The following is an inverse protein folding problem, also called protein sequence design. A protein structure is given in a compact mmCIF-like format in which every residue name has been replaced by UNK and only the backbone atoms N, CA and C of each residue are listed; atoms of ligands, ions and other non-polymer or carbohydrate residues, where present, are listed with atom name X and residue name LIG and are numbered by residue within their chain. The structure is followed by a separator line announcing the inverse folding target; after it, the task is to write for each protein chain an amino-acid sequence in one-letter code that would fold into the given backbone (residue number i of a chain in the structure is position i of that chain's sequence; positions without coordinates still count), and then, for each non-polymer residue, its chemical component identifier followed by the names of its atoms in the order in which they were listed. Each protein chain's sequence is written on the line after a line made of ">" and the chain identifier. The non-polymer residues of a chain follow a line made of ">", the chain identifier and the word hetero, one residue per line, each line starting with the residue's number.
data_IF_871440259437
#
_entry.id   IF_871440259437
#
_cell.length_a   1.000
_cell.length_b   1.000
_cell.length_c   1.000
_cell.angle_alpha   90.00
_cell.angle_beta   90.00
_cell.angle_gamma   90.00
#
_symmetry.space_group_name_H-M   'P 1'
#
loop_
_entity.id
_entity.type
_entity.pdbx_description
1 polymer ?
#
# COMPACT_ATOMS: atom_id res chain seq x y z
N UNK A 1 -4.90 16.47 -5.16
CA UNK A 1 -5.39 15.46 -4.76
C UNK A 1 -4.89 14.18 -5.95
N UNK A 2 -5.33 14.78 -7.28
CA UNK A 2 -4.91 14.38 -8.90
C UNK A 2 -3.41 13.67 -8.69
N UNK A 3 -2.64 14.67 -8.20
CA UNK A 3 -1.09 15.01 -8.23
C UNK A 3 -0.68 13.80 -7.34
N UNK A 4 -1.08 13.85 -6.37
CA UNK A 4 -0.59 12.63 -5.21
C UNK A 4 -0.84 11.44 -6.20
N UNK A 5 -2.00 11.32 -6.26
CA UNK A 5 -2.32 9.66 -7.26
C UNK A 5 -1.26 9.25 -8.26
N UNK A 6 -1.03 10.19 -9.21
CA UNK A 6 -0.19 10.03 -10.24
C UNK A 6 1.08 9.77 -10.19
N UNK A 7 1.90 10.43 -8.86
CA UNK A 7 3.13 10.10 -8.25
C UNK A 7 3.35 9.43 -7.65
N UNK A 8 2.45 8.57 -6.94
CA UNK A 8 2.01 7.59 -6.50
C UNK A 8 1.98 6.52 -7.58
N UNK A 9 1.17 6.72 -8.33
CA UNK A 9 1.54 5.22 -9.34
C UNK A 9 2.75 5.41 -9.82
N UNK A 10 3.36 6.75 -10.58
CA UNK A 10 4.64 6.03 -11.01
C UNK A 10 5.70 5.39 -10.05
N UNK A 11 5.79 6.06 -8.79
CA UNK A 11 7.08 5.78 -8.24
C UNK A 11 6.46 3.82 -7.76
N UNK A 12 5.03 3.91 -7.81
CA UNK A 12 4.70 2.54 -7.42
C UNK A 12 5.57 1.52 -8.57
N UNK A 13 5.00 2.08 -10.02
CA UNK A 13 5.64 1.19 -11.30
C UNK A 13 7.16 0.85 -11.66
N UNK A 14 7.90 1.88 -11.04
CA UNK A 14 9.23 2.01 -10.80
C UNK A 14 9.95 0.97 -9.58
N UNK A 15 9.26 0.74 -8.53
CA UNK A 15 9.25 -0.24 -7.87
C UNK A 15 8.78 -1.53 -8.10
N UNK A 16 8.27 -1.92 -8.83
CA UNK A 16 7.96 -3.28 -9.50
C UNK A 16 8.66 -3.35 -10.78
N UNK A 17 8.91 -2.08 -11.64
CA UNK A 17 10.34 -2.31 -12.43
C UNK A 17 11.36 -2.94 -12.28
N UNK A 18 12.05 -2.33 -11.53
CA UNK A 18 13.12 -2.16 -10.64
C UNK A 18 12.89 -3.21 -9.57
N UNK A 19 12.57 -4.28 -9.35
CA UNK A 19 11.46 -5.72 -9.01
C UNK A 19 12.23 -5.64 -7.33
N UNK A 20 12.13 -4.44 -6.70
CA UNK A 20 12.35 -3.74 -5.73
C UNK A 20 10.87 -4.57 -4.82
N UNK A 21 9.57 -4.60 -5.03
CA UNK A 21 8.46 -4.99 -4.55
C UNK A 21 8.02 -6.21 -5.55
N UNK A 22 7.61 -7.00 -4.97
CA UNK A 22 6.26 -7.99 -5.79
C UNK A 22 5.46 -7.50 -5.70
N UNK A 23 4.88 -7.72 -4.74
CA UNK A 23 3.13 -7.19 -4.24
C UNK A 23 2.96 -5.80 -3.56
N UNK A 24 2.09 -5.14 -3.84
CA UNK A 24 1.94 -3.69 -3.37
C UNK A 24 0.86 -3.93 -2.89
N UNK A 25 0.32 -3.35 -1.46
CA UNK A 25 -1.14 -2.82 -0.93
C UNK A 25 -1.38 -1.11 -1.10
N UNK A 26 -2.43 -0.94 -1.46
CA UNK A 26 -2.46 0.05 -1.91
C UNK A 26 -4.47 0.56 -1.81
N UNK A 27 -4.81 1.20 -2.08
CA UNK A 27 -6.41 1.64 -2.52
C UNK A 27 -6.66 1.96 -3.89
N UNK A 28 -8.10 1.14 -4.60
CA UNK A 28 -8.65 1.37 -6.00
C UNK A 28 -9.30 2.17 -5.07
N UNK A 29 -10.55 2.15 -6.85
CA UNK A 29 -11.66 3.05 -6.57
C UNK A 29 -13.01 1.88 -6.47
N UNK A 30 -14.01 2.10 -5.73
CA UNK A 30 -14.90 0.35 -5.69
C UNK A 30 -15.38 0.92 -7.00
N UNK A 31 -16.07 -0.23 -7.89
CA UNK A 31 -17.46 0.17 -9.16
C UNK A 31 -18.47 1.14 -8.84
N UNK A 32 -18.56 1.35 -7.39
CA UNK A 32 -19.54 2.51 -7.22
C UNK A 32 -19.17 4.47 -7.33
N UNK A 33 -17.51 4.16 -7.85
CA UNK A 33 -16.98 5.42 -7.71
C UNK A 33 -16.83 6.30 -6.72
N UNK A 34 -18.02 5.84 -5.53
CA UNK A 34 -17.79 6.59 -4.39
C UNK A 34 -17.19 6.28 -3.68
N UNK A 35 -16.43 5.30 -3.10
CA UNK A 35 -15.61 5.30 -1.66
C UNK A 35 -14.45 4.07 -2.67
N UNK A 36 -13.31 3.99 -1.79
CA UNK A 36 -11.87 3.24 -1.98
C UNK A 36 -11.95 1.66 -1.35
N UNK A 37 -11.41 1.00 -1.74
CA UNK A 37 -11.23 -0.51 -1.41
C UNK A 37 -9.97 -0.42 -1.21
N UNK A 38 -9.15 -1.81 -0.38
CA UNK A 38 -8.12 -2.12 -0.30
C UNK A 38 -7.50 -3.06 -1.49
N UNK A 39 -6.53 -2.92 -1.97
CA UNK A 39 -6.46 -3.75 -3.52
C UNK A 39 -4.45 -4.82 -2.92
N UNK A 40 -4.81 -5.80 -3.16
CA UNK A 40 -3.30 -6.05 -3.64
C UNK A 40 -3.11 -6.32 -4.74
N UNK A 41 -2.04 -5.46 -5.16
CA UNK A 41 -1.14 -5.77 -6.63
C UNK A 41 -0.14 -6.35 -6.87
N UNK A 42 -0.26 -7.44 -7.67
CA UNK A 42 0.96 -8.60 -8.52
C UNK A 42 2.03 -8.00 -9.40
N UNK A 43 1.21 -6.85 -10.13
CA UNK A 43 1.57 -6.34 -11.42
C UNK A 43 1.64 -5.06 -11.69
N UNK A 44 2.51 -4.80 -12.57
CA UNK A 44 2.81 -3.14 -13.08
C UNK A 44 1.50 -2.93 -13.86
N UNK A 45 0.88 -3.95 -14.74
CA UNK A 45 -0.25 -3.44 -15.14
C UNK A 45 -1.44 -2.64 -14.50
N UNK A 46 -1.88 -3.82 -12.96
CA UNK A 46 -2.56 -3.32 -11.82
C UNK A 46 -2.25 -1.86 -11.08
N UNK A 47 -1.05 -1.02 -11.22
CA UNK A 47 -1.11 -0.08 -10.76
C UNK A 47 -1.88 1.12 -11.76
N UNK A 48 -1.81 0.99 -12.52
CA UNK A 48 -3.32 1.98 -13.06
C UNK A 48 -4.05 2.38 -12.16
N UNK A 49 -4.76 1.11 -11.34
CA UNK A 49 -6.09 1.22 -10.57
C UNK A 49 -5.87 1.85 -9.26
N UNK A 50 -4.89 2.06 -8.91
CA UNK A 50 -4.38 2.90 -7.70
C UNK A 50 -4.66 4.22 -7.31
N UNK A 51 -5.52 4.57 -6.51
CA UNK A 51 -5.73 6.08 -6.19
C UNK A 51 -5.82 6.29 -4.91
N UNK A 52 -5.29 7.57 -4.29
CA UNK A 52 -5.15 7.95 -2.99
C UNK A 52 -6.10 9.11 -2.77
N UNK A 53 -7.15 9.52 -2.20
CA UNK A 53 -7.72 10.73 -1.51
C UNK A 53 -8.45 10.42 -0.27
N UNK A 54 -9.07 12.25 0.35
CA UNK A 54 -9.33 11.93 1.80
C UNK A 54 -10.64 10.67 1.82
N UNK A 55 -10.49 10.05 1.01
CA UNK A 55 -11.81 9.01 0.80
C UNK A 55 -11.66 7.39 1.24
N UNK A 56 -10.14 7.32 2.00
CA UNK A 56 -9.40 6.15 2.20
C UNK A 56 -9.28 5.65 3.74
N UNK A 57 -10.60 5.36 4.17
CA UNK A 57 -10.55 5.38 5.69
C UNK A 57 -9.89 4.38 6.43
N UNK A 58 -9.62 2.68 5.33
CA UNK A 58 -9.43 1.44 5.93
C UNK A 58 -8.05 2.12 6.57
N UNK A 59 -7.42 0.70 7.01
CA UNK A 59 -6.59 0.49 7.45
C UNK A 59 -5.51 -0.86 6.49
N UNK A 60 -4.45 -0.19 5.82
CA UNK A 60 -4.09 -1.26 4.87
C UNK A 60 -2.75 -2.29 5.76
N UNK A 61 -2.68 -2.12 6.68
CA UNK A 61 -1.63 -2.91 7.90
C UNK A 61 -2.00 -4.09 7.90
N UNK A 62 -3.61 -4.30 7.83
CA UNK A 62 -3.70 -5.62 8.30
C UNK A 62 -3.92 -6.42 6.87
N UNK A 63 -3.43 -6.44 6.08
CA UNK A 63 -3.50 -7.33 4.71
C UNK A 63 -1.67 -7.61 4.93
N UNK A 64 -0.77 -7.21 5.49
CA UNK A 64 0.38 -7.50 5.62
C UNK A 64 0.35 -8.86 5.90
N UNK A 65 -0.58 -9.03 7.17
CA UNK A 65 -0.86 -10.48 7.95
C UNK A 65 -1.13 -11.84 6.86
N UNK A 66 -1.98 -11.11 5.36
CA UNK A 66 -2.06 -12.35 4.79
C UNK A 66 -1.13 -12.60 3.78
N UNK A 67 -0.46 -11.82 3.70
CA UNK A 67 0.86 -11.98 2.52
C UNK A 67 2.44 -12.13 3.57
N UNK A 68 2.18 -12.25 5.09
CA UNK A 68 3.06 -12.79 5.41
C UNK A 68 4.03 -13.72 4.91
N UNK A 69 3.21 -14.83 4.36
CA UNK A 69 3.72 -16.39 4.11
C UNK A 69 4.64 -16.16 2.51
N UNK A 70 3.85 -15.20 1.71
CA UNK A 70 3.98 -14.98 0.61
C UNK A 70 5.65 -14.83 0.45
N UNK A 71 6.59 -14.86 -0.50
CA UNK A 71 7.89 -14.89 -0.76
C UNK A 71 7.87 -13.66 -1.68
N UNK A 72 8.40 -13.07 -1.49
CA UNK A 72 9.23 -11.34 -2.21
C UNK A 72 9.20 -10.49 -1.05
N UNK A 73 9.27 -8.95 -1.94
CA UNK A 73 9.24 -7.64 -1.07
C UNK A 73 7.51 -7.23 -1.16
N UNK A 74 6.97 -6.35 -0.18
CA UNK A 74 5.84 -6.00 0.40
C UNK A 74 5.95 -4.61 0.19
N UNK A 75 5.18 -3.79 -0.60
CA UNK A 75 5.30 -2.39 -0.65
C UNK A 75 4.10 -2.11 -0.12
N UNK A 76 3.31 -1.13 1.03
CA UNK A 76 2.48 -1.17 1.52
C UNK A 76 2.39 0.79 1.20
N UNK A 77 1.22 1.40 1.36
CA UNK A 77 1.00 2.42 1.68
C UNK A 77 0.65 2.72 3.01
N UNK A 78 1.44 3.40 3.76
CA UNK A 78 1.77 3.71 5.17
C UNK A 78 1.01 5.36 5.63
N UNK A 79 -0.35 5.16 5.95
CA UNK A 79 -0.62 6.83 6.53
C UNK A 79 -0.26 6.95 7.80
N UNK A 80 0.12 8.21 8.17
CA UNK A 80 0.20 8.75 9.90
C UNK A 80 -0.40 7.66 10.56
N UNK A 81 -1.58 7.50 10.57
CA UNK A 81 -2.55 6.92 11.48
C UNK A 81 -2.09 5.44 11.57
N UNK A 82 -2.19 4.77 10.65
CA UNK A 82 -1.52 3.64 10.23
C UNK A 82 -0.22 2.84 11.32
N UNK A 83 0.52 3.77 11.35
CA UNK A 83 2.00 3.89 11.56
C UNK A 83 2.13 3.04 12.90
N UNK A 84 1.22 3.34 13.60
CA UNK A 84 1.22 2.97 15.16
C UNK A 84 0.51 0.92 14.73
N UNK A 85 -0.10 0.58 14.68
CA UNK A 85 -0.65 -0.39 13.96
C UNK A 85 0.39 -1.52 12.82
N UNK A 86 1.55 -0.75 12.33
CA UNK A 86 2.11 -1.37 11.75
C UNK A 86 4.04 -1.27 12.65
N UNK A 87 3.74 -0.45 13.31
CA UNK A 87 4.90 -0.52 14.54
C UNK A 87 4.54 -1.99 15.43
N UNK A 88 3.67 -2.29 16.19
CA UNK A 88 2.73 -3.40 16.94
C UNK A 88 3.04 -4.38 15.81
N UNK A 89 2.77 -4.68 14.80
CA UNK A 89 2.89 -6.16 13.94
C UNK A 89 4.65 -6.12 13.91
N UNK A 90 5.31 -5.23 13.88
CA UNK A 90 6.97 -5.62 13.62
C UNK A 90 7.17 -5.93 14.98
N UNK A 91 6.98 -5.05 16.20
CA UNK A 91 7.53 -5.54 17.66
C UNK A 91 6.81 -6.88 18.01
N UNK A 92 6.16 -7.92 17.61
CA UNK A 92 5.40 -8.81 17.62
C UNK A 92 5.73 -9.68 16.81
N UNK A 93 6.30 -9.69 15.84
CA UNK A 93 7.27 -10.43 14.66
C UNK A 93 6.01 -11.07 14.28
N UNK A 94 4.74 -10.44 13.81
CA UNK A 94 4.24 -10.74 12.41
C UNK A 94 4.52 -10.08 11.49
N UNK A 95 5.50 -9.54 11.37
CA UNK A 95 5.91 -9.21 9.92
C UNK A 95 7.78 -9.02 10.05
N UNK A 96 8.17 -8.92 8.92
CA UNK A 96 9.90 -8.47 9.36
C UNK A 96 10.45 -7.57 8.18
N UNK A 97 10.46 -6.22 8.90
CA UNK A 97 10.81 -5.00 8.15
C UNK A 97 11.95 -5.32 6.83
N UNK A 98 12.57 -6.10 6.75
CA UNK A 98 13.22 -6.17 5.68
C UNK A 98 12.59 -6.72 4.48
N UNK A 99 11.40 -7.25 4.66
CA UNK A 99 10.70 -7.66 3.38
C UNK A 99 9.26 -6.34 3.31
N UNK A 100 9.31 -5.26 3.83
CA UNK A 100 8.44 -4.65 3.78
C UNK A 100 9.36 -3.20 2.84
N UNK A 101 8.40 -2.36 1.94
CA UNK A 101 8.85 -1.39 1.51
C UNK A 101 7.72 -0.28 1.71
N UNK A 102 7.81 0.38 2.45
CA UNK A 102 6.75 1.71 2.89
C UNK A 102 6.69 2.75 1.87
N UNK A 103 5.90 3.32 1.60
CA UNK A 103 5.93 4.28 0.77
C UNK A 103 4.81 5.07 2.19
N UNK A 104 5.20 6.50 2.79
CA UNK A 104 4.33 7.28 3.68
C UNK A 104 3.77 7.87 2.70
N UNK A 105 2.50 8.51 3.05
CA UNK A 105 1.39 9.59 2.90
C UNK A 105 1.27 10.50 4.41
N UNK A 106 1.32 11.99 3.70
CA UNK A 106 0.72 12.59 4.77
C UNK A 106 -0.54 12.84 4.44
N UNK A 107 -1.12 12.16 5.55
CA UNK A 107 -3.09 12.66 5.71
C UNK A 107 -2.94 13.59 6.08
N UNK A 108 -3.85 14.78 6.13
CA UNK A 108 -4.03 15.98 6.21
C UNK A 108 -5.58 15.86 7.51
N UNK A 109 -5.80 14.88 7.84
CA UNK A 109 -6.85 14.51 8.56
C UNK A 109 -7.95 14.00 8.43
#
# INVERSE_FOLDING_TARGET
>A
MKELSEQLINTVKELFEKKTINYFIGYKKNQNNLLTEPVILSSINECNQLVFNQYCPYNLVKYLITLKNRKGKIGIILKGCDARAFNVLLMQNQISRDKIFTIGIECKG
#
